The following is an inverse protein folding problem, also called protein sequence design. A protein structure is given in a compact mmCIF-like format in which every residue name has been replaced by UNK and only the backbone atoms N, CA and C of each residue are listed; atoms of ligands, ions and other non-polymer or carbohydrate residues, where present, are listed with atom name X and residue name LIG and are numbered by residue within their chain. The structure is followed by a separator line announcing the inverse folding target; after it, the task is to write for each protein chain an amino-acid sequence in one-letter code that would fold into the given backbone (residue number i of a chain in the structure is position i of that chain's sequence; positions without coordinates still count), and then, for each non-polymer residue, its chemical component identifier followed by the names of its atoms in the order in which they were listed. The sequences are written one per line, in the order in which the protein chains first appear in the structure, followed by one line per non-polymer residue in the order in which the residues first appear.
data_IF_718082214756
#
_entry.id   IF_718082214756
#
_cell.length_a   1.000
_cell.length_b   1.000
_cell.length_c   1.000
_cell.angle_alpha   90.00
_cell.angle_beta   90.00
_cell.angle_gamma   90.00
#
_symmetry.space_group_name_H-M   'P 1'
#
loop_
_entity.id
_entity.type
_entity.pdbx_description
1 polymer ?
#
# COMPACT_ATOMS: atom_id res chain seq x y z
N UNK A 1 -17.72 -11.84 -20.62
CA UNK A 1 -17.32 -10.71 -21.21
C UNK A 1 -18.23 -9.44 -20.81
N UNK A 2 -19.64 -9.36 -20.92
CA UNK A 2 -20.43 -8.37 -21.27
C UNK A 2 -20.89 -8.32 -19.97
N UNK A 3 -20.96 -9.32 -19.45
CA UNK A 3 -21.75 -8.92 -17.74
C UNK A 3 -21.70 -7.75 -16.99
N UNK A 4 -22.47 -7.26 -16.70
CA UNK A 4 -22.50 -5.87 -15.83
C UNK A 4 -22.42 -5.90 -14.12
N UNK A 5 -21.44 -5.63 -14.08
CA UNK A 5 -20.98 -5.68 -12.30
C UNK A 5 -21.30 -4.30 -11.87
N UNK A 6 -21.82 -4.07 -10.83
CA UNK A 6 -22.18 -2.74 -10.19
C UNK A 6 -21.43 -2.41 -8.61
N UNK A 7 -20.53 -1.90 -8.80
CA UNK A 7 -19.56 -1.65 -7.57
C UNK A 7 -20.10 -0.32 -6.61
N UNK A 8 -20.73 -0.54 -5.18
CA UNK A 8 -21.38 0.39 -4.38
C UNK A 8 -20.16 0.85 -3.78
N UNK A 9 -19.47 2.32 -4.12
CA UNK A 9 -17.94 2.34 -4.15
C UNK A 9 -18.68 2.94 -2.52
N UNK A 10 -17.61 2.75 -1.51
CA UNK A 10 -17.39 3.45 -0.52
C UNK A 10 -16.40 3.29 0.81
N UNK A 11 -15.66 4.79 1.29
CA UNK A 11 -14.49 5.07 1.29
C UNK A 11 -13.88 6.17 0.89
N UNK A 12 -13.95 6.48 -0.17
CA UNK A 12 -13.29 8.22 -0.37
C UNK A 12 -13.85 9.48 1.24
N UNK A 13 -12.70 9.61 1.26
CA UNK A 13 -13.03 10.73 2.66
C UNK A 13 -12.92 10.22 3.81
N UNK A 14 -12.85 8.67 4.13
CA UNK A 14 -12.16 8.36 5.18
C UNK A 14 -11.18 8.85 5.92
N UNK A 15 -11.61 9.02 7.26
CA UNK A 15 -10.50 10.06 7.94
C UNK A 15 -10.17 8.84 9.61
N UNK A 16 -9.03 9.40 10.35
CA UNK A 16 -8.58 8.51 11.32
C UNK A 16 -8.71 9.56 12.92
N UNK A 17 -9.15 9.43 13.56
CA UNK A 17 -9.47 10.42 14.56
C UNK A 17 -8.31 10.77 15.42
N UNK A 18 -8.13 9.83 15.83
CA UNK A 18 -7.02 9.39 16.48
C UNK A 18 -5.12 9.57 16.08
N UNK A 19 -5.33 9.34 14.81
CA UNK A 19 -4.24 9.71 14.05
C UNK A 19 -4.19 10.74 12.54
N UNK A 20 -4.67 11.82 13.00
CA UNK A 20 -4.74 13.10 12.25
C UNK A 20 -4.09 13.10 11.16
N UNK A 21 -2.62 12.59 11.37
CA UNK A 21 -1.53 13.21 10.33
C UNK A 21 -1.32 12.19 9.60
N UNK A 22 -2.15 10.86 9.52
CA UNK A 22 -2.31 9.58 8.65
C UNK A 22 -3.45 10.28 7.73
N UNK A 23 -3.09 10.24 6.55
CA UNK A 23 -4.40 10.47 5.20
C UNK A 23 -4.67 8.77 5.19
N UNK A 24 -6.23 8.57 4.47
CA UNK A 24 -6.85 7.25 4.23
C UNK A 24 -7.13 7.86 2.83
N UNK A 25 -6.91 6.23 1.94
CA UNK A 25 -7.14 6.51 0.34
C UNK A 25 -7.76 5.21 0.30
N UNK A 26 -8.83 4.88 -1.08
CA UNK A 26 -8.72 3.85 -1.57
C UNK A 26 -9.38 2.62 -0.31
N UNK A 27 -9.55 3.09 0.54
CA UNK A 27 -10.07 2.05 1.92
C UNK A 27 -11.35 2.13 2.26
N UNK A 28 -12.11 0.46 2.38
CA UNK A 28 -13.66 0.85 2.60
C UNK A 28 -13.58 0.37 4.39
N UNK A 29 -14.67 1.18 4.48
CA UNK A 29 -14.38 1.02 6.14
C UNK A 29 -14.53 -0.56 7.07
N UNK A 30 -15.07 -1.68 5.84
CA UNK A 30 -15.06 -2.93 6.24
C UNK A 30 -13.41 -3.23 6.87
N UNK A 31 -12.78 -3.36 5.64
CA UNK A 31 -11.47 -3.77 5.71
C UNK A 31 -10.93 -2.64 6.29
N UNK A 32 -10.82 -1.83 7.06
CA UNK A 32 -10.34 -0.71 7.99
C UNK A 32 -10.79 -1.72 9.40
N UNK A 33 -11.70 -1.74 9.21
CA UNK A 33 -12.18 -2.91 10.69
C UNK A 33 -11.40 -4.69 10.41
N UNK A 34 -11.97 -5.08 9.69
CA UNK A 34 -10.79 -6.15 9.30
C UNK A 34 -9.33 -5.86 9.82
N UNK A 35 -8.55 -4.99 9.35
CA UNK A 35 -7.19 -4.98 9.20
C UNK A 35 -6.82 -4.23 11.09
N UNK A 36 -8.00 -3.42 11.60
CA UNK A 36 -7.57 -3.22 12.85
C UNK A 36 -6.84 -2.75 13.53
N UNK A 37 -6.27 -1.50 12.74
CA UNK A 37 -4.67 -0.91 13.28
C UNK A 37 -4.78 -0.25 14.38
N UNK A 38 -3.73 -0.41 15.24
CA UNK A 38 -3.71 0.44 16.57
C UNK A 38 -3.09 1.75 16.48
N UNK A 39 -3.36 2.33 17.16
CA UNK A 39 -2.36 3.80 17.73
C UNK A 39 -1.72 3.96 18.61
N UNK A 40 -0.28 3.81 18.20
CA UNK A 40 0.41 3.95 19.78
C UNK A 40 1.47 5.31 19.31
N UNK A 41 1.42 6.05 20.55
CA UNK A 41 2.03 7.45 20.90
C UNK A 41 1.37 8.32 19.98
N UNK A 42 0.05 8.08 18.97
CA UNK A 42 0.11 9.08 18.20
C UNK A 42 0.40 8.47 16.59
N UNK A 43 1.08 7.79 16.52
CA UNK A 43 1.40 6.86 15.18
C UNK A 43 0.72 5.93 14.65
N UNK A 44 0.54 5.60 13.71
CA UNK A 44 -0.45 4.24 13.27
C UNK A 44 0.27 3.26 13.14
N UNK A 45 0.13 1.97 13.38
CA UNK A 45 0.72 0.41 13.53
C UNK A 45 0.08 0.37 12.47
N UNK A 46 0.14 -0.31 11.45
CA UNK A 46 -0.27 -1.11 10.26
C UNK A 46 0.75 -2.46 9.86
N UNK A 47 0.09 -3.82 10.07
CA UNK A 47 0.44 -4.79 9.74
C UNK A 47 1.00 -4.74 7.99
N UNK A 48 2.39 -5.54 7.91
CA UNK A 48 2.72 -5.00 6.24
C UNK A 48 3.35 -6.69 5.89
N UNK A 49 3.65 -6.76 4.18
CA UNK A 49 4.52 -8.33 4.49
C UNK A 49 5.83 -7.35 4.43
N UNK A 50 6.06 -6.48 4.02
CA UNK A 50 7.30 -5.76 3.30
C UNK A 50 7.15 -4.26 3.53
N UNK A 51 8.58 -3.98 3.44
CA UNK A 51 9.24 -2.52 3.30
C UNK A 51 10.23 -2.11 2.17
N UNK A 52 9.53 -1.42 1.60
CA UNK A 52 10.07 -0.98 0.46
C UNK A 52 10.78 0.51 0.08
N UNK A 53 11.91 0.63 -0.43
CA UNK A 53 12.67 2.03 -0.51
C UNK A 53 11.82 2.36 -1.46
N UNK A 54 11.24 4.23 -1.39
CA UNK A 54 10.68 4.99 -2.94
C UNK A 54 11.97 4.95 -3.84
N UNK A 55 13.05 4.54 -3.25
CA UNK A 55 14.05 4.50 -4.82
C UNK A 55 13.89 3.65 -5.93
N UNK A 56 13.06 2.52 -5.64
CA UNK A 56 12.33 1.40 -6.66
C UNK A 56 11.09 1.48 -7.51
N UNK A 57 10.61 2.35 -6.87
CA UNK A 57 9.22 3.18 -7.24
C UNK A 57 9.02 3.40 -8.96
N UNK A 58 8.27 3.54 -9.65
CA UNK A 58 8.32 3.86 -10.68
C UNK A 58 7.13 3.96 -11.41
N UNK A 59 6.55 3.40 -12.81
CA UNK A 59 5.44 3.22 -13.36
C UNK A 59 4.32 3.81 -12.48
N UNK A 60 3.39 5.21 -12.95
CA UNK A 60 2.31 5.90 -12.20
C UNK A 60 2.69 6.93 -11.40
N UNK A 61 4.26 7.14 -10.99
CA UNK A 61 4.88 8.49 -10.39
C UNK A 61 4.40 9.29 -11.29
N UNK A 62 4.33 10.92 -11.02
CA UNK A 62 4.03 12.24 -11.19
C UNK A 62 2.16 12.59 -11.57
N UNK A 63 1.35 11.36 -11.36
CA UNK A 63 -0.40 12.07 -11.32
C UNK A 63 -0.84 12.51 -10.14
N UNK A 64 -1.06 13.07 -10.46
CA UNK A 64 -2.05 14.49 -9.80
C UNK A 64 -2.82 14.25 -8.68
N UNK A 65 -3.02 12.92 -8.26
CA UNK A 65 -3.77 12.21 -7.44
C UNK A 65 -3.52 10.51 -6.92
N UNK A 66 -3.73 10.28 -6.18
CA UNK A 66 -3.61 8.34 -5.30
C UNK A 66 -5.15 7.95 -5.35
N UNK A 67 -6.00 8.87 -5.13
CA UNK A 67 -7.52 8.34 -5.36
C UNK A 67 -7.93 7.51 -6.49
N UNK A 68 -6.77 7.48 -7.83
CA UNK A 68 -7.26 6.76 -8.56
C UNK A 68 -5.80 6.02 -9.04
N UNK A 69 -5.78 4.53 -9.56
CA UNK A 69 -4.77 3.84 -10.19
C UNK A 69 -3.70 3.57 -9.21
N UNK A 70 -2.84 2.91 -9.48
CA UNK A 70 -1.89 2.31 -8.71
C UNK A 70 -0.09 2.94 -9.28
N UNK A 71 0.72 2.49 -8.57
CA UNK A 71 2.26 3.01 -9.32
C UNK A 71 3.38 1.08 -8.53
N UNK A 72 4.33 1.43 -9.52
CA UNK A 72 4.93 0.51 -9.62
C UNK A 72 6.27 -0.10 -8.71
N UNK A 73 6.11 -1.36 -8.02
CA UNK A 73 7.28 -1.39 -7.88
C UNK A 73 8.07 -2.12 -8.22
N UNK A 74 9.63 -1.73 -9.11
CA UNK A 74 10.30 -2.33 -10.02
C UNK A 74 11.28 -3.20 -9.42
N UNK A 75 11.44 -4.54 -10.26
CA UNK A 75 12.09 -5.55 -9.54
C UNK A 75 12.78 -5.98 -10.66
N UNK A 76 13.74 -4.81 -11.19
CA UNK A 76 14.62 -5.78 -12.36
C UNK A 76 16.43 -6.16 -11.75
N UNK A 77 16.12 -5.46 -10.33
CA UNK A 77 17.69 -5.58 -9.87
C UNK A 77 17.31 -6.67 -8.95
N UNK A 78 18.14 -7.71 -9.32
CA UNK A 78 18.17 -9.25 -8.41
C UNK A 78 18.50 -8.76 -6.94
N UNK A 79 19.44 -8.44 -6.93
CA UNK A 79 20.19 -7.46 -6.01
C UNK A 79 18.91 -6.62 -4.73
N UNK A 80 18.65 -6.08 -5.05
CA UNK A 80 17.68 -5.27 -4.87
C UNK A 80 16.16 -5.88 -4.35
N UNK A 81 16.34 -7.14 -5.25
CA UNK A 81 14.90 -7.49 -4.31
C UNK A 81 15.28 -8.64 -3.63
N UNK A 82 16.70 -9.22 -3.42
CA UNK A 82 17.05 -10.17 -2.43
C UNK A 82 17.11 -8.56 -1.05
N UNK A 83 17.47 -7.56 -1.03
CA UNK A 83 17.70 -6.94 0.29
C UNK A 83 16.45 -6.95 0.60
N UNK A 84 15.63 -6.64 -0.03
CA UNK A 84 14.26 -6.34 0.59
C UNK A 84 13.15 -7.57 0.50
N UNK A 85 13.80 -8.73 0.37
CA UNK A 85 12.97 -9.52 0.44
C UNK A 85 11.94 -10.00 -0.35
N UNK A 86 12.17 -9.38 -1.58
CA UNK A 86 10.74 -8.86 -2.63
C UNK A 86 10.23 -10.48 -3.72
N UNK A 87 11.25 -11.71 -3.19
CA UNK A 87 11.21 -12.85 -3.29
C UNK A 87 9.61 -13.30 -3.66
N UNK A 88 8.90 -13.56 -2.82
CA UNK A 88 7.72 -13.66 -2.38
C UNK A 88 6.45 -12.72 -1.88
N UNK A 89 6.72 -11.55 -2.61
CA UNK A 89 5.46 -10.60 -2.86
C UNK A 89 4.65 -11.04 -3.38
N UNK A 90 3.17 -11.19 -3.22
CA UNK A 90 1.87 -11.86 -3.37
C UNK A 90 1.10 -10.58 -3.86
N UNK A 91 -0.15 -11.00 -4.88
CA UNK A 91 -0.91 -10.09 -4.60
C UNK A 91 -1.76 -10.26 -3.56
N UNK A 92 -2.11 -8.79 -3.10
CA UNK A 92 -3.20 -8.70 -2.20
C UNK A 92 -2.60 -7.96 -0.81
N UNK A 93 -0.97 -8.42 -1.05
CA UNK A 93 -0.41 -7.74 0.24
C UNK A 93 -0.24 -6.94 0.82
N UNK A 94 -0.18 -6.11 1.72
CA UNK A 94 -0.18 -4.73 2.06
C UNK A 94 1.50 -4.58 2.46
N UNK A 95 1.87 -3.19 1.72
CA UNK A 95 3.41 -2.81 1.77
C UNK A 95 3.50 -1.68 2.06
N UNK A 96 4.62 -1.74 3.05
CA UNK A 96 5.12 0.12 3.71
C UNK A 96 6.28 0.36 2.24
N UNK A 97 6.22 1.49 2.20
CA UNK A 97 6.80 2.71 0.75
C UNK A 97 7.76 3.03 1.79
N UNK A 98 8.55 3.11 2.17
CA UNK A 98 9.46 4.21 2.83
C UNK A 98 9.99 5.52 2.15
N UNK A 99 10.25 6.91 2.30
CA UNK A 99 10.42 7.73 2.19
C UNK A 99 9.44 8.38 0.63
N UNK A 100 8.23 7.57 1.07
CA UNK A 100 7.07 8.08 -0.13
C UNK A 100 5.93 8.49 0.33
N UNK A 101 5.87 10.09 0.05
CA UNK A 101 4.37 10.65 0.45
C UNK A 101 3.42 11.04 -0.75
N UNK A 102 2.25 10.06 -0.43
CA UNK A 102 1.12 9.84 -1.53
C UNK A 102 0.16 11.29 -0.80
N UNK A 103 0.29 12.10 -0.24
CA UNK A 103 -0.75 12.79 0.29
C UNK A 103 -1.49 13.46 -0.44
N UNK A 104 -0.78 13.50 -1.74
CA UNK A 104 -1.69 14.55 -3.14
C UNK A 104 -1.43 13.36 -4.50
N UNK A 105 -0.57 13.83 -5.13
CA UNK A 105 0.69 12.59 -5.78
C UNK A 105 1.37 12.18 -5.39
N UNK A 106 2.51 11.26 -5.98
CA UNK A 106 3.27 10.67 -5.47
C UNK A 106 4.79 11.18 -5.48
N UNK A 107 5.35 11.29 -4.35
CA UNK A 107 6.48 11.87 -4.26
C UNK A 107 7.73 11.54 -3.57
N UNK A 108 8.74 11.75 -3.95
CA UNK A 108 10.04 11.22 -2.99
C UNK A 108 9.90 12.17 -1.54
N UNK A 109 9.66 11.98 -0.62
CA UNK A 109 9.98 12.93 0.69
C UNK A 109 10.71 11.90 1.91
N UNK A 110 11.93 11.99 1.84
CA UNK A 110 12.53 11.47 3.01
C UNK A 110 11.80 11.63 4.59
N UNK A 111 11.87 11.07 5.63
CA UNK A 111 10.93 10.70 6.62
C UNK A 111 9.75 10.10 6.51
N UNK A 112 8.77 10.41 5.16
CA UNK A 112 7.68 10.08 5.02
C UNK A 112 7.25 8.35 4.84
N UNK A 113 6.27 7.84 5.29
CA UNK A 113 5.70 6.19 5.27
C UNK A 113 4.38 6.23 4.73
N UNK A 114 4.10 5.51 3.56
CA UNK A 114 3.21 5.16 3.26
C UNK A 114 2.62 3.45 3.03
N UNK A 115 1.43 3.66 3.37
CA UNK A 115 1.42 1.82 3.10
C UNK A 115 -0.01 1.78 1.73
N UNK A 116 0.33 0.63 1.09
CA UNK A 116 -0.28 0.17 0.30
C UNK A 116 -0.56 -0.67 0.15
N UNK A 117 -1.54 -1.46 -0.82
CA UNK A 117 -1.54 -3.21 -1.35
C UNK A 117 -1.11 -3.40 -2.95
N UNK A 118 -0.66 -4.59 -3.01
CA UNK A 118 -0.52 -5.05 -4.28
C UNK A 118 -2.00 -5.30 -5.21
N UNK A 119 -1.49 -4.63 -6.52
CA UNK A 119 -3.02 -5.11 -7.45
C UNK A 119 -2.88 -5.30 -8.41
N UNK A 120 -1.79 -6.23 -9.02
CA UNK A 120 -1.68 -6.36 -10.61
C UNK A 120 -0.30 -7.23 -9.77
N UNK A 121 0.39 -8.12 -11.16
CA UNK A 121 1.78 -9.04 -11.58
C UNK A 121 2.89 -8.06 -11.61
N UNK A 122 3.78 -8.50 -11.85
CA UNK A 122 5.11 -8.41 -11.99
C UNK A 122 4.74 -8.01 -13.46
N UNK A 123 5.62 -7.19 -14.38
CA UNK A 123 5.54 -6.89 -15.20
C UNK A 123 7.04 -6.37 -16.29
N UNK A 124 7.26 -7.08 -17.15
CA UNK A 124 8.88 -6.76 -17.87
C UNK A 124 9.32 -5.34 -18.88
N UNK A 125 8.08 -4.19 -18.57
CA UNK A 125 8.38 -3.78 -19.32
C UNK A 125 9.13 -2.27 -18.37
N UNK A 126 10.02 -1.52 -18.90
CA UNK A 126 11.13 -0.81 -18.30
C UNK A 126 10.12 0.16 -17.33
N UNK A 127 10.60 0.14 -16.29
CA UNK A 127 9.86 1.38 -14.89
C UNK A 127 8.53 0.78 -14.73
N UNK A 128 8.28 -0.60 -14.42
CA UNK A 128 6.84 -1.53 -14.44
C UNK A 128 7.45 -2.52 -13.75
N UNK A 129 6.49 -2.97 -12.77
CA UNK A 129 6.21 -4.00 -12.11
C UNK A 129 5.06 -4.48 -11.35
N UNK A 130 5.07 -4.98 -10.17
CA UNK A 130 3.39 -4.93 -9.48
C UNK A 130 3.52 -4.09 -8.80
N UNK A 131 2.11 -3.48 -9.19
CA UNK A 131 1.09 -2.48 -9.01
C UNK A 131 0.67 -2.26 -7.52
N UNK A 132 1.11 -0.87 -6.63
CA UNK A 132 0.38 -0.77 -5.55
C UNK A 132 0.00 0.38 -5.40
N UNK A 133 -1.76 -0.17 -5.00
CA UNK A 133 -2.72 1.24 -4.56
C UNK A 133 -2.47 1.50 -3.31
N UNK A 134 -2.80 3.04 -3.29
CA UNK A 134 -2.37 4.07 -1.62
C UNK A 134 -3.40 3.70 -0.85
N UNK A 135 -3.30 3.21 -0.02
CA UNK A 135 -4.27 3.02 1.63
C UNK A 135 -4.20 4.30 2.21
N UNK A 136 -2.58 4.11 2.53
CA UNK A 136 -2.44 4.87 4.33
C UNK A 136 -1.20 5.72 3.81
N UNK A 137 -0.96 7.25 3.94
CA UNK A 137 0.53 8.06 3.79
C UNK A 137 0.61 8.86 4.86
N UNK A 138 1.64 9.23 5.26
CA UNK A 138 1.60 10.38 6.22
C UNK A 138 3.35 10.95 5.44
N UNK A 139 3.30 12.28 5.25
CA UNK A 139 4.19 13.25 4.76
C UNK A 139 5.37 13.05 6.33
N UNK A 140 4.83 12.69 7.21
CA UNK A 140 6.09 13.23 8.11
C UNK A 140 5.92 12.06 9.20
N UNK A 141 6.06 10.92 8.55
CA UNK A 141 6.53 9.39 9.37
C UNK A 141 5.34 8.70 10.18
N UNK A 142 4.26 9.05 10.44
CA UNK A 142 3.56 8.98 11.48
C UNK A 142 2.59 7.66 11.31
N UNK A 143 3.50 6.40 10.69
CA UNK A 143 3.05 5.13 10.54
C UNK A 143 4.02 4.08 10.39
N UNK A 144 3.67 3.38 11.44
CA UNK A 144 4.78 2.41 12.13
C UNK A 144 4.34 1.10 11.53
N UNK A 145 4.99 0.63 10.09
CA UNK A 145 4.89 -0.27 9.58
C UNK A 145 5.21 -1.92 10.94
N UNK A 146 4.36 -3.05 10.48
CA UNK A 146 4.46 -3.95 11.70
C UNK A 146 4.67 -5.28 10.83
N UNK A 147 5.65 -5.67 10.49
CA UNK A 147 6.38 -6.83 10.05
C UNK A 147 4.80 -7.70 10.70
N UNK A 148 4.46 -8.53 9.57
CA UNK A 148 3.55 -9.62 9.28
C UNK A 148 3.39 -10.39 7.78
N UNK A 149 3.64 -11.74 8.20
CA UNK A 149 3.60 -12.49 6.98
C UNK A 149 1.86 -12.82 6.47
N UNK A 150 1.29 -12.60 7.49
CA UNK A 150 -0.17 -12.70 7.48
C UNK A 150 -0.92 -11.38 6.89
N UNK A 151 -0.11 -10.08 6.81
CA UNK A 151 -0.72 -9.08 5.84
C UNK A 151 -1.05 -9.30 4.82
N UNK A 152 -1.99 -9.76 3.91
CA UNK A 152 -2.78 -10.38 2.93
C UNK A 152 -4.07 -10.01 2.79
N UNK A 153 -4.56 -9.14 1.94
CA UNK A 153 -6.22 -8.69 1.82
C UNK A 153 -6.56 -10.35 2.39
N UNK A 154 -6.60 -11.02 1.36
CA UNK A 154 -7.83 -12.10 1.88
C UNK A 154 -7.67 -12.64 2.68
N UNK A 155 -6.55 -13.17 3.82
CA UNK A 155 -6.62 -13.53 5.19
C UNK A 155 -7.35 -12.68 5.86
N UNK A 156 -6.70 -11.25 6.01
CA UNK A 156 -7.39 -10.19 6.85
C UNK A 156 -9.06 -10.19 6.69
N UNK A 157 -9.25 -10.20 5.25
CA UNK A 157 -10.92 -10.51 4.76
C UNK A 157 -11.49 -11.63 5.10
N UNK A 158 -10.71 -12.93 5.64
CA UNK A 158 -11.12 -14.61 5.29
C UNK A 158 -11.66 -14.67 4.36
N UNK A 159 -11.14 -14.29 3.21
CA UNK A 159 -11.45 -14.64 2.01
C UNK A 159 -11.35 -16.04 0.95
N UNK A 160 -10.38 -17.02 1.94
CA UNK A 160 -9.90 -17.92 1.17
C UNK A 160 -9.72 -18.50 2.64
N UNK A 161 -9.27 -20.14 2.82
CA UNK A 161 -8.98 -21.03 3.87
C UNK A 161 -7.57 -21.55 3.57
N UNK A 162 -7.05 -21.58 2.56
CA UNK A 162 -6.00 -21.85 1.94
C UNK A 162 -4.64 -21.22 2.42
N UNK A 163 -4.80 -19.77 3.02
CA UNK A 163 -3.62 -18.89 3.09
C UNK A 163 -3.71 -18.39 4.41
#
# INVERSE_FOLDING_TARGET
IEDRIMIKAYGQGLKLLDAPKVKVFNVGPEFLEALNPTVEEGRLQVPVTHVVPAAIMGSGLGRNHVASGDYDITLFCRETCEEYGLEDLCLGDLVAIKDADQSYGRIYRKGSMSVGIVSHCNSYVAGHGPGVTTLFTSKDGNIDPVIDSGANIAKIMKLRDDI
#
